data_IF_823294310627
#
_entry.id   IF_823294310627
#
_cell.length_a   1.000
_cell.length_b   1.000
_cell.length_c   1.000
_cell.angle_alpha   90.00
_cell.angle_beta   90.00
_cell.angle_gamma   90.00
#
_symmetry.space_group_name_H-M   'P 1'
#
loop_
_entity.id
_entity.type
_entity.pdbx_description
1 polymer ?
#
# COMPACT_ATOMS: atom_id res chain seq x y z
N UNK A 1 -21.67 -6.88 -24.62
CA UNK A 1 -21.80 -6.50 -23.26
C UNK A 1 -20.82 -6.51 -22.81
N UNK A 2 -20.10 -5.39 -22.28
CA UNK A 2 -19.02 -5.17 -22.02
C UNK A 2 -18.69 -5.59 -20.41
N UNK A 3 -18.47 -6.36 -19.63
CA UNK A 3 -17.96 -6.33 -18.33
C UNK A 3 -16.81 -5.63 -17.65
N UNK A 4 -17.23 -4.74 -16.69
CA UNK A 4 -15.87 -4.16 -15.59
C UNK A 4 -15.63 -4.69 -14.42
N UNK A 5 -14.86 -5.22 -14.47
CA UNK A 5 -14.11 -5.78 -12.63
C UNK A 5 -13.33 -5.23 -12.33
N UNK A 6 -13.50 -4.64 -10.72
CA UNK A 6 -13.05 -3.84 -10.29
C UNK A 6 -12.05 -4.84 -9.15
N UNK A 7 -10.95 -4.60 -8.88
CA UNK A 7 -9.96 -4.98 -8.25
C UNK A 7 -9.43 -3.93 -7.44
N UNK A 8 -9.32 -4.11 -6.23
CA UNK A 8 -8.45 -3.63 -5.10
C UNK A 8 -7.65 -4.35 -4.14
N UNK A 9 -6.96 -3.67 -3.48
CA UNK A 9 -5.86 -4.36 -2.79
C UNK A 9 -6.06 -5.89 -1.77
N UNK A 10 -7.26 -5.66 -1.37
CA UNK A 10 -8.03 -6.93 -0.78
C UNK A 10 -8.16 -7.80 -1.55
N UNK A 11 -7.69 -7.85 -2.98
CA UNK A 11 -7.77 -8.72 -3.88
C UNK A 11 -6.11 -9.34 -3.64
N UNK A 12 -5.54 -8.91 -3.62
CA UNK A 12 -3.53 -9.32 -3.54
C UNK A 12 -3.53 -9.95 -1.93
N UNK A 13 -4.26 -9.08 -0.60
CA UNK A 13 -4.33 -9.61 0.44
C UNK A 13 -4.94 -10.95 0.62
N UNK A 14 -5.91 -11.26 -0.04
CA UNK A 14 -6.42 -12.88 -0.28
C UNK A 14 -5.90 -13.84 -0.75
N UNK A 15 -5.00 -13.20 -1.49
CA UNK A 15 -3.73 -14.39 -2.54
C UNK A 15 -2.30 -14.16 -1.30
N UNK A 16 -2.38 -13.52 -0.21
CA UNK A 16 -0.95 -13.92 0.36
C UNK A 16 -0.32 -12.64 0.58
N UNK A 17 -0.71 -12.10 -0.73
CA UNK A 17 0.61 -10.80 -0.79
C UNK A 17 0.79 -9.65 -0.11
N UNK A 18 1.53 -8.87 0.94
CA UNK A 18 1.90 -8.05 1.76
C UNK A 18 1.27 -6.47 0.66
N UNK A 19 0.84 -6.74 0.49
CA UNK A 19 0.40 -4.95 0.10
C UNK A 19 -0.61 -3.77 0.86
N UNK A 20 -0.30 -4.10 2.03
CA UNK A 20 -1.10 -2.77 2.97
C UNK A 20 0.00 -2.11 2.97
N UNK A 21 -0.86 -1.25 3.56
CA UNK A 21 0.26 0.07 3.77
C UNK A 21 1.09 -0.09 5.07
N UNK A 22 0.66 -0.63 6.37
CA UNK A 22 1.51 -1.17 7.33
C UNK A 22 2.26 -2.17 6.63
N UNK A 23 2.04 -3.11 5.66
CA UNK A 23 3.24 -3.86 5.64
C UNK A 23 4.78 -3.03 4.53
N UNK A 24 4.03 -2.17 4.03
CA UNK A 24 4.98 -1.05 3.41
C UNK A 24 5.52 -0.32 4.25
N UNK A 25 5.31 0.23 5.33
CA UNK A 25 5.89 0.80 6.83
C UNK A 25 6.59 -0.06 7.28
N UNK A 26 6.21 -1.42 7.48
CA UNK A 26 7.43 -2.09 8.38
C UNK A 26 8.15 -2.50 7.60
N UNK A 27 8.14 -2.69 6.28
CA UNK A 27 9.58 -2.67 5.50
C UNK A 27 10.22 -1.65 5.04
N UNK A 28 10.03 -0.46 4.92
CA UNK A 28 10.56 1.09 5.26
C UNK A 28 11.65 0.80 6.22
N UNK A 29 10.92 0.54 7.85
CA UNK A 29 11.43 0.22 9.11
C UNK A 29 12.22 -0.74 9.11
N UNK A 30 12.08 -1.66 8.60
CA UNK A 30 13.00 -2.86 8.64
C UNK A 30 14.40 -2.35 7.70
N UNK A 31 14.29 -2.06 6.51
CA UNK A 31 15.05 -1.60 5.40
C UNK A 31 15.97 -0.42 5.90
N UNK A 32 15.69 0.54 7.06
CA UNK A 32 16.30 1.59 7.83
C UNK A 32 17.12 1.00 8.79
N UNK A 33 16.95 -0.33 9.31
CA UNK A 33 17.49 -1.01 10.44
C UNK A 33 18.50 -1.65 10.10
N UNK A 34 18.25 -2.14 8.94
CA UNK A 34 19.14 -3.14 8.10
C UNK A 34 20.33 -2.47 7.43
N UNK A 35 19.79 -1.23 7.25
CA UNK A 35 21.57 0.14 6.83
C UNK A 35 22.08 0.56 7.46
N UNK A 36 21.22 0.59 9.07
CA UNK A 36 22.32 1.06 10.48
C UNK A 36 23.10 0.13 10.23
N UNK A 37 22.83 -1.14 10.59
CA UNK A 37 23.55 -2.43 11.04
C UNK A 37 24.64 -2.50 9.87
N UNK A 38 24.33 -2.70 8.40
CA UNK A 38 25.66 -2.69 7.44
C UNK A 38 26.28 -1.75 6.95
N UNK A 39 25.42 -0.19 8.12
CA UNK A 39 26.78 1.05 7.92
C UNK A 39 27.55 0.72 9.33
N UNK A 40 27.41 -0.03 10.12
CA UNK A 40 27.96 -0.65 11.61
C UNK A 40 27.74 1.06 12.22
N UNK A 41 26.77 1.74 12.35
CA UNK A 41 26.56 3.05 13.09
C UNK A 41 26.60 2.53 14.58
N UNK A 42 27.30 3.35 15.18
CA UNK A 42 27.46 2.67 16.51
C UNK A 42 26.00 3.44 17.55
N UNK A 43 25.87 2.88 18.81
CA UNK A 43 24.85 2.74 19.75
C UNK A 43 25.03 4.56 20.17
N UNK A 44 24.05 5.18 19.92
CA UNK A 44 23.80 6.45 20.45
C UNK A 44 24.20 7.95 19.50
N UNK A 45 24.87 7.18 18.19
CA UNK A 45 25.02 7.75 17.06
C UNK A 45 23.95 8.53 16.50
N UNK A 46 23.60 9.43 15.59
CA UNK A 46 22.63 10.12 14.86
C UNK A 46 22.85 9.45 13.60
N UNK A 47 21.58 8.89 12.78
CA UNK A 47 21.80 8.60 11.99
C UNK A 47 20.33 9.33 10.77
N UNK A 48 20.58 9.70 9.60
CA UNK A 48 19.94 10.18 8.38
C UNK A 48 19.81 10.17 7.45
N UNK A 49 18.58 9.42 6.84
CA UNK A 49 18.18 9.37 5.49
C UNK A 49 17.58 10.52 4.95
N UNK A 50 18.66 11.17 4.21
CA UNK A 50 17.95 12.53 3.77
C UNK A 50 16.42 12.76 2.52
N UNK A 51 15.69 14.07 3.43
CA UNK A 51 14.64 13.92 2.71
C UNK A 51 13.38 12.78 3.43
N UNK A 52 13.73 11.37 4.08
CA UNK A 52 13.25 10.81 4.01
C UNK A 52 13.35 10.62 5.74
N UNK A 53 13.92 10.59 6.77
CA UNK A 53 14.18 10.22 8.04
C UNK A 53 15.31 10.98 8.85
N UNK A 54 15.25 11.03 10.03
CA UNK A 54 16.30 11.86 10.94
C UNK A 54 16.24 10.60 11.78
N UNK A 55 16.94 10.07 12.49
CA UNK A 55 17.26 9.95 13.84
C UNK A 55 17.98 9.95 15.11
N UNK A 56 17.90 11.02 15.69
CA UNK A 56 18.77 11.47 16.73
C UNK A 56 19.83 10.68 17.36
N UNK A 57 19.15 9.72 17.84
CA UNK A 57 20.43 8.84 18.43
C UNK A 57 19.84 6.98 18.20
N UNK A 58 20.64 6.31 17.64
CA UNK A 58 20.46 5.07 17.95
C UNK A 58 20.37 3.92 18.89
N UNK A 59 18.90 3.21 19.11
CA UNK A 59 18.40 2.85 20.68
C UNK A 59 19.70 1.35 20.56
N UNK A 60 20.05 0.71 21.73
CA UNK A 60 20.41 -0.63 22.06
C UNK A 60 20.10 -1.65 20.82
N UNK A 61 18.33 -1.34 21.15
CA UNK A 61 17.58 -2.96 20.74
C UNK A 61 17.57 -2.79 18.81
N UNK A 62 18.16 -1.81 18.33
CA UNK A 62 18.07 -1.86 16.83
C UNK A 62 19.43 -2.48 16.50
N UNK A 63 20.38 -2.42 17.32
CA UNK A 63 21.50 -2.72 17.04
C UNK A 63 21.59 -4.68 17.35
N UNK A 64 20.81 -5.18 18.19
CA UNK A 64 20.95 -6.20 18.81
C UNK A 64 20.53 -7.37 17.27
N UNK A 65 20.77 -8.66 17.02
CA UNK A 65 20.71 -9.24 15.99
C UNK A 65 19.61 -10.11 16.08
N UNK A 66 19.13 -10.47 17.28
CA UNK A 66 18.27 -11.27 17.48
C UNK A 66 17.11 -10.38 17.58
N UNK A 67 16.64 -9.27 17.59
CA UNK A 67 15.38 -8.56 17.64
C UNK A 67 14.39 -8.37 16.64
N UNK A 68 13.45 -9.22 16.21
CA UNK A 68 12.64 -8.89 15.28
C UNK A 68 11.87 -7.50 15.64
N UNK A 69 11.96 -6.48 14.76
CA UNK A 69 11.72 -5.14 15.21
C UNK A 69 10.42 -4.88 14.33
N UNK A 70 9.08 -4.60 15.23
CA UNK A 70 7.65 -4.72 14.42
C UNK A 70 7.60 -3.12 14.37
N UNK A 71 7.10 -2.49 13.43
CA UNK A 71 6.46 -1.31 13.14
C UNK A 71 5.83 -0.88 14.10
N UNK A 72 5.01 -1.39 15.36
CA UNK A 72 4.25 -0.93 16.54
C UNK A 72 5.20 -0.38 17.80
N UNK A 73 6.11 -1.64 17.77
CA UNK A 73 7.08 -1.33 19.11
C UNK A 73 8.30 -0.76 18.85
N UNK A 74 8.98 -0.76 18.05
CA UNK A 74 10.31 -0.06 17.86
C UNK A 74 10.35 1.03 17.01
N UNK A 75 9.54 1.46 16.18
CA UNK A 75 9.26 2.99 15.53
C UNK A 75 8.69 3.29 16.45
N UNK A 76 7.78 3.00 17.18
CA UNK A 76 6.60 4.30 17.68
C UNK A 76 7.17 4.86 19.41
N UNK A 77 8.21 4.22 19.84
CA UNK A 77 8.69 4.03 21.01
C UNK A 77 9.75 5.37 20.83
N UNK A 78 9.11 6.73 21.63
CA UNK A 78 10.17 7.80 22.08
C UNK A 78 11.90 6.92 22.71
N UNK A 79 12.26 6.25 22.77
CA UNK A 79 13.53 6.07 22.47
C UNK A 79 14.80 6.39 21.32
N UNK A 80 14.24 6.40 20.06
CA UNK A 80 14.94 6.50 19.19
C UNK A 80 15.01 8.07 18.80
N UNK A 81 14.14 9.01 18.71
CA UNK A 81 13.98 10.16 18.65
C UNK A 81 13.67 10.31 17.10
N UNK A 82 12.96 8.96 16.58
CA UNK A 82 12.50 8.96 15.07
C UNK A 82 11.81 10.31 14.64
N UNK A 83 11.90 10.76 14.20
CA UNK A 83 11.37 11.98 12.88
C UNK A 83 11.35 11.91 11.50
N UNK A 84 10.84 12.08 11.11
CA UNK A 84 10.35 12.00 9.61
C UNK A 84 10.95 13.39 8.91
N UNK A 85 11.74 13.60 8.15
CA UNK A 85 11.80 14.86 7.22
C UNK A 85 10.66 14.94 6.19
N UNK A 86 9.90 14.10 5.81
CA UNK A 86 8.77 13.95 4.75
C UNK A 86 7.79 13.86 5.44
N UNK A 87 6.91 14.88 5.57
CA UNK A 87 5.29 15.68 6.58
C UNK A 87 4.38 14.71 5.79
N UNK A 88 4.40 13.87 4.44
CA UNK A 88 3.40 13.00 4.22
C UNK A 88 3.50 12.16 4.93
N UNK A 89 4.87 11.23 4.45
CA UNK A 89 4.90 10.17 5.65
C UNK A 89 4.95 10.30 6.73
N UNK A 90 5.28 10.95 7.59
CA UNK A 90 5.37 11.33 9.32
C UNK A 90 3.40 10.97 9.34
N UNK A 91 2.53 11.84 8.76
CA UNK A 91 1.42 11.69 8.43
C UNK A 91 0.48 10.36 8.61
N UNK A 92 1.00 9.51 7.58
CA UNK A 92 0.45 8.17 7.26
C UNK A 92 1.27 7.37 8.30
N UNK A 93 2.35 7.82 8.58
CA UNK A 93 3.22 6.80 10.10
C UNK A 93 2.34 7.11 11.28
N UNK A 94 1.64 8.16 11.69
CA UNK A 94 0.95 8.73 12.85
C UNK A 94 -0.47 8.05 12.84
N UNK A 95 -1.00 8.30 11.54
CA UNK A 95 -2.12 7.45 11.22
C UNK A 95 -2.75 5.84 11.66
N UNK A 96 -1.61 5.73 10.84
CA UNK A 96 -1.34 3.67 11.03
C UNK A 96 -1.15 3.48 12.11
N UNK A 97 -0.26 4.34 13.11
CA UNK A 97 0.02 4.08 14.61
C UNK A 97 -1.43 3.84 15.56
N UNK A 98 -2.12 5.40 15.19
CA UNK A 98 -3.80 5.11 15.97
C UNK A 98 -4.69 4.30 15.40
N UNK A 99 -4.48 4.08 14.38
CA UNK A 99 -5.81 3.25 14.07
C UNK A 99 -5.97 2.31 12.81
N UNK A 100 -5.03 1.49 13.02
CA UNK A 100 -4.24 0.33 12.15
C UNK A 100 -4.63 0.20 10.94
N UNK A 101 -5.04 1.79 9.91
CA UNK A 101 -5.51 1.69 8.69
C UNK A 101 -5.62 3.30 8.38
N UNK A 102 -5.18 3.62 7.01
CA UNK A 102 -4.96 4.43 6.48
C UNK A 102 -5.49 4.77 5.09
N UNK A 103 -5.99 5.69 5.04
CA UNK A 103 -6.62 6.46 3.47
C UNK A 103 -5.61 7.50 2.97
N UNK A 104 -4.77 7.16 2.14
CA UNK A 104 -3.60 8.24 2.04
C UNK A 104 -4.36 9.52 1.07
N UNK A 105 -5.58 9.31 -0.06
CA UNK A 105 -5.73 10.14 -0.15
C UNK A 105 -6.68 10.57 0.55
N UNK A 106 -7.28 10.70 1.60
CA UNK A 106 -7.75 11.41 2.26
C UNK A 106 -6.90 12.21 3.07
N UNK A 107 -5.59 11.60 3.80
CA UNK A 107 -4.51 12.23 4.05
C UNK A 107 -3.94 13.20 3.05
N UNK A 108 -3.69 12.90 2.24
CA UNK A 108 -3.08 14.21 1.12
C UNK A 108 -4.33 15.13 0.67
N UNK A 109 -5.60 14.97 0.71
CA UNK A 109 -6.52 15.52 0.62
C UNK A 109 -6.75 16.65 2.02
N UNK A 110 -6.72 16.38 2.94
CA UNK A 110 -6.35 17.10 4.46
C UNK A 110 -5.12 17.85 4.46
N UNK A 111 -4.01 17.51 3.94
CA UNK A 111 -2.43 18.57 4.44
C UNK A 111 -2.77 19.30 3.09
N UNK A 112 -3.59 19.07 2.03
CA UNK A 112 -3.73 19.94 0.60
C UNK A 112 -4.59 21.47 1.17
N UNK A 113 -5.86 21.14 2.18
CA UNK A 113 -6.41 22.02 2.54
C UNK A 113 -5.93 22.76 3.24
N UNK A 114 -4.94 22.18 4.22
CA UNK A 114 -4.10 23.41 5.09
C UNK A 114 -2.90 24.00 4.26
N UNK A 115 -2.89 23.83 3.65
CA UNK A 115 -1.77 24.11 2.34
C UNK A 115 -2.15 25.63 1.82
N UNK A 116 -3.56 25.42 1.32
CA UNK A 116 -4.29 26.11 0.53
C UNK A 116 -5.03 27.31 2.01
N UNK A 117 -5.22 27.10 3.29
CA UNK A 117 -5.42 28.20 3.85
C UNK A 117 -3.99 28.58 4.45
N UNK A 118 -2.62 28.15 4.69
CA UNK A 118 -2.23 28.69 5.13
C UNK A 118 -0.35 28.19 4.05
N UNK A 119 0.03 28.57 3.35
CA UNK A 119 1.32 27.84 2.13
C UNK A 119 2.04 28.17 2.62
N UNK A 120 2.68 28.99 4.05
CA UNK A 120 3.57 29.52 4.81
C UNK A 120 4.27 28.91 5.67
N UNK A 121 3.62 27.54 5.92
CA UNK A 121 4.43 26.77 7.08
C UNK A 121 4.58 25.61 6.40
N UNK A 122 3.80 25.02 5.08
CA UNK A 122 4.18 23.95 4.24
C UNK A 122 3.64 23.98 2.78
N UNK A 123 4.39 24.25 1.95
CA UNK A 123 4.19 24.94 0.39
C UNK A 123 3.64 23.56 -0.46
N UNK A 124 2.43 24.28 -0.91
CA UNK A 124 1.99 22.92 -2.03
C UNK A 124 3.16 22.34 -2.79
N UNK A 125 4.37 22.81 -2.90
CA UNK A 125 5.23 22.29 -3.89
C UNK A 125 5.78 21.43 -2.91
N UNK A 126 6.36 21.26 -1.72
CA UNK A 126 7.29 20.44 -0.82
C UNK A 126 5.84 19.12 -0.38
N UNK A 127 4.86 19.81 -0.46
CA UNK A 127 3.94 18.70 -0.08
C UNK A 127 3.67 17.65 -1.62
N UNK A 128 3.95 18.52 -2.85
CA UNK A 128 3.85 17.25 -3.73
C UNK A 128 5.30 16.57 -3.83
N UNK A 129 6.32 17.17 -3.50
CA UNK A 129 7.74 16.54 -3.68
C UNK A 129 7.40 15.26 -2.97
N UNK A 130 6.95 15.24 -1.42
CA UNK A 130 6.56 14.69 -0.40
C UNK A 130 5.86 13.40 -0.57
N UNK A 131 4.80 13.53 -1.31
CA UNK A 131 3.92 12.66 -1.86
C UNK A 131 4.84 11.76 -3.11
N UNK A 132 5.35 12.41 -3.85
CA UNK A 132 6.09 11.77 -5.17
C UNK A 132 6.96 10.78 -4.78
N UNK A 133 7.98 11.48 -3.42
CA UNK A 133 8.62 10.69 -2.73
C UNK A 133 8.64 9.47 -2.38
N UNK A 134 6.81 9.36 -1.19
CA UNK A 134 6.26 8.18 -0.61
C UNK A 134 5.58 6.93 -2.07
N UNK A 135 5.07 7.77 -3.31
CA UNK A 135 4.76 6.95 -3.75
C UNK A 135 6.09 6.37 -4.20
N UNK A 136 6.90 6.96 -4.69
CA UNK A 136 8.32 5.95 -5.72
C UNK A 136 8.62 4.81 -4.55
N UNK A 137 8.73 4.86 -3.05
CA UNK A 137 9.07 3.98 -2.20
C UNK A 137 7.99 3.02 -2.25
N UNK A 138 6.66 3.36 -2.05
CA UNK A 138 5.03 2.48 -2.19
C UNK A 138 5.67 1.75 -3.92
N UNK A 139 5.96 2.29 -4.81
CA UNK A 139 5.87 1.32 -5.76
C UNK A 139 7.04 0.37 -5.65
N UNK A 140 8.58 0.99 -5.49
CA UNK A 140 9.40 -0.10 -5.44
C UNK A 140 9.41 -1.37 -4.20
N UNK A 141 8.17 -0.78 -3.21
CA UNK A 141 7.98 -1.67 -2.28
C UNK A 141 7.00 -2.90 -3.22
N UNK A 142 6.06 -2.62 -3.61
CA UNK A 142 5.10 -3.28 -4.65
C UNK A 142 5.57 -4.29 -5.92
N UNK A 143 6.51 -3.33 -6.11
CA UNK A 143 7.66 -4.32 -7.03
C UNK A 143 8.17 -5.38 -6.37
N UNK A 144 8.58 -5.07 -5.77
CA UNK A 144 9.96 -6.16 -4.91
C UNK A 144 8.18 -7.73 -4.02
N UNK A 145 7.51 -7.30 -3.66
CA UNK A 145 6.27 -8.49 -3.34
C UNK A 145 5.86 -9.01 -4.65
N UNK A 146 5.48 -8.14 -6.36
CA UNK A 146 5.60 -8.98 -7.04
C UNK A 146 6.17 -10.31 -8.03
N UNK A 147 7.76 -9.74 -7.92
CA UNK A 147 8.88 -10.09 -8.08
C UNK A 147 9.03 -11.68 -7.18
N UNK A 148 8.46 -11.77 -5.71
CA UNK A 148 8.34 -12.79 -4.99
C UNK A 148 7.58 -13.68 -5.30
N UNK A 149 6.03 -12.92 -5.64
CA UNK A 149 4.76 -13.32 -5.55
C UNK A 149 4.96 -14.18 -7.01
N UNK A 150 5.23 -13.70 -7.62
CA UNK A 150 5.78 -14.39 -9.59
C UNK A 150 6.85 -16.10 -8.72
N UNK A 151 7.58 -15.65 -8.34
CA UNK A 151 8.36 -16.73 -8.04
C UNK A 151 7.61 -18.58 -7.26
N UNK A 152 6.93 -18.11 -6.44
CA UNK A 152 5.64 -18.80 -6.03
C UNK A 152 4.64 -18.67 -6.23
N UNK A 153 3.90 -18.89 -7.67
CA UNK A 153 2.65 -18.78 -7.97
C UNK A 153 1.93 -19.59 -7.73
N UNK A 154 0.89 -19.81 -7.54
CA UNK A 154 -0.55 -20.84 -7.48
C UNK A 154 -1.07 -21.13 -8.61
N UNK A 155 -0.61 -21.95 -9.33
CA UNK A 155 -1.02 -22.27 -10.66
C UNK A 155 -2.82 -22.66 -10.97
N UNK A 156 -3.23 -23.27 -9.83
CA UNK A 156 -4.44 -23.24 -9.43
C UNK A 156 -5.32 -21.97 -9.27
N UNK A 157 -4.97 -21.23 -8.41
CA UNK A 157 -5.85 -19.63 -8.41
C UNK A 157 -5.82 -18.82 -9.58
N UNK A 158 -5.13 -19.30 -10.26
CA UNK A 158 -5.05 -18.51 -11.95
C UNK A 158 -5.94 -19.06 -12.69
N UNK A 159 -6.17 -20.45 -12.85
CA UNK A 159 -7.10 -20.49 -13.38
C UNK A 159 -8.41 -20.64 -12.86
N UNK A 160 -8.88 -20.69 -11.87
CA UNK A 160 -10.06 -20.29 -11.11
C UNK A 160 -10.59 -18.88 -11.29
N UNK A 161 -9.14 -18.12 -11.29
CA UNK A 161 -9.83 -16.10 -11.36
C UNK A 161 -9.76 -16.34 -12.88
N UNK A 162 -9.14 -16.76 -13.97
CA UNK A 162 -9.69 -16.26 -15.10
C UNK A 162 -10.32 -17.14 -15.44
N UNK A 163 -10.99 -18.00 -15.36
CA UNK A 163 -12.03 -18.76 -15.40
C UNK A 163 -13.27 -17.90 -15.28
N UNK A 164 -13.42 -17.12 -13.81
CA UNK A 164 -14.80 -16.15 -13.48
C UNK A 164 -14.35 -15.26 -14.44
N UNK A 165 -13.13 -14.73 -14.65
CA UNK A 165 -13.11 -13.27 -15.58
C UNK A 165 -13.86 -13.47 -17.12
N UNK A 166 -13.02 -14.58 -17.35
CA UNK A 166 -13.01 -14.70 -18.72
C UNK A 166 -14.67 -15.58 -19.37
N UNK A 167 -15.35 -16.11 -17.85
CA UNK A 167 -16.61 -17.02 -18.28
C UNK A 167 -17.89 -16.12 -18.88
N UNK A 168 -18.44 -16.44 -19.27
CA UNK A 168 -19.66 -15.71 -20.64
C UNK A 168 -20.30 -15.27 -19.11
N UNK A 169 -21.17 -14.08 -19.38
CA UNK A 169 -21.93 -13.63 -18.64
C UNK A 169 -23.11 -14.49 -18.43
N UNK A 170 -23.65 -14.50 -17.44
CA UNK A 170 -25.28 -15.57 -17.22
C UNK A 170 -26.21 -14.64 -16.86
N UNK A 171 -27.37 -15.00 -16.96
CA UNK A 171 -28.47 -14.47 -16.95
C UNK A 171 -29.01 -13.62 -15.23
N UNK A 172 -28.63 -15.32 -14.97
CA UNK A 172 -28.63 -15.13 -13.25
C UNK A 172 -27.33 -14.10 -12.32
N UNK A 173 -26.64 -13.32 -13.35
CA UNK A 173 -26.06 -12.42 -12.90
C UNK A 173 -26.23 -11.09 -13.14
N UNK A 174 -27.61 -10.99 -13.77
CA UNK A 174 -28.24 -9.80 -13.99
C UNK A 174 -29.31 -9.71 -13.43
N UNK A 175 -29.57 -8.33 -12.56
CA UNK A 175 -30.65 -7.91 -11.93
C UNK A 175 -31.67 -7.71 -13.20
N UNK A 176 -33.49 -7.81 -11.97
CA UNK A 176 -34.52 -7.23 -13.21
C UNK A 176 -34.12 -6.29 -13.86
N UNK A 177 -33.93 -5.14 -12.92
CA UNK A 177 -33.61 -3.69 -13.33
C UNK A 177 -32.38 -3.49 -14.87
N UNK A 178 -31.47 -4.20 -14.66
CA UNK A 178 -30.35 -4.49 -15.57
C UNK A 178 -31.24 -5.31 -17.01
N UNK A 179 -32.14 -6.22 -16.90
CA UNK A 179 -32.77 -7.32 -17.69
C UNK A 179 -33.65 -5.96 -18.73
N UNK A 180 -34.49 -5.03 -18.04
CA UNK A 180 -35.27 -4.34 -18.76
C UNK A 180 -34.45 -2.82 -19.46
N UNK A 181 -32.93 -3.12 -19.48
CA UNK A 181 -32.68 -2.01 -19.73
C UNK A 181 -31.55 -2.32 -21.13
N UNK A 182 -31.66 -4.05 -21.42
CA UNK A 182 -30.27 -4.19 -22.11
C UNK A 182 -31.75 -4.44 -23.32
N UNK A 183 -30.90 -4.27 -24.36
CA UNK A 183 -31.20 -4.63 -25.43
C UNK A 183 -31.77 -5.92 -26.18
N UNK A 184 -32.85 -6.26 -26.79
CA UNK A 184 -33.64 -7.68 -26.76
C UNK A 184 -32.29 -8.65 -27.75
N UNK A 185 -31.62 -7.80 -28.33
CA UNK A 185 -30.57 -8.89 -29.06
C UNK A 185 -29.61 -9.19 -28.41
N UNK A 186 -28.65 -8.14 -27.56
CA UNK A 186 -28.08 -8.47 -26.89
C UNK A 186 -28.42 -9.53 -25.63
N UNK A 187 -29.90 -9.28 -25.01
CA UNK A 187 -30.29 -10.40 -24.07
C UNK A 187 -30.26 -11.77 -24.86
N UNK A 188 -30.46 -12.14 -26.10
CA UNK A 188 -30.49 -13.36 -27.09
C UNK A 188 -29.20 -13.78 -27.19
N UNK A 189 -28.39 -12.93 -27.43
CA UNK A 189 -26.64 -13.73 -27.49
C UNK A 189 -26.34 -14.06 -25.95
N UNK A 190 -27.03 -14.08 -24.66
CA UNK A 190 -26.89 -14.00 -23.25
C UNK A 190 -27.60 -15.49 -23.09
N UNK A 191 -28.74 -15.46 -23.79
CA UNK A 191 -29.00 -16.41 -23.70
C UNK A 191 -28.79 -17.69 -24.23
N UNK A 192 -28.21 -17.47 -25.89
CA UNK A 192 -27.48 -18.33 -26.50
C UNK A 192 -26.37 -18.93 -26.02
N UNK A 193 -25.69 -18.10 -25.48
CA UNK A 193 -24.00 -18.88 -24.93
C UNK A 193 -24.45 -19.42 -23.69
N UNK A 194 -25.33 -19.45 -22.94
CA UNK A 194 -25.88 -20.20 -21.82
C UNK A 194 -26.52 -21.92 -21.83
N UNK A 195 -26.91 -21.62 -23.52
CA UNK A 195 -27.73 -23.01 -23.75
C UNK A 195 -26.63 -24.15 -24.54
N UNK A 196 -25.06 -23.69 -24.85
CA UNK A 196 -24.29 -24.36 -25.24
C UNK A 196 -22.89 -25.20 -24.11
N UNK A 197 -23.00 -24.71 -22.94
CA UNK A 197 -22.90 -25.56 -21.90
C UNK A 197 -23.11 -26.03 -20.61
#
# INVERSE_FOLDING_TARGET
MNRIILIGNGFDLAHGMPTSYQDFLNDFCKNIIAEIKAGCIPIGQPYRKKGLVNIGEIPPSWTDPVTSLTFKEDCSTSEGNLTFENTFLDKIFKRLYIKDWVDIENEYYELLKKVIDDDTIYPAKELNSDFQEVKQLLSQYLEKQDDKYQSNSLPDIYSHISHIIYSPISIKDLSLNSLTRIPAEELNEIKGQNEIG
#
